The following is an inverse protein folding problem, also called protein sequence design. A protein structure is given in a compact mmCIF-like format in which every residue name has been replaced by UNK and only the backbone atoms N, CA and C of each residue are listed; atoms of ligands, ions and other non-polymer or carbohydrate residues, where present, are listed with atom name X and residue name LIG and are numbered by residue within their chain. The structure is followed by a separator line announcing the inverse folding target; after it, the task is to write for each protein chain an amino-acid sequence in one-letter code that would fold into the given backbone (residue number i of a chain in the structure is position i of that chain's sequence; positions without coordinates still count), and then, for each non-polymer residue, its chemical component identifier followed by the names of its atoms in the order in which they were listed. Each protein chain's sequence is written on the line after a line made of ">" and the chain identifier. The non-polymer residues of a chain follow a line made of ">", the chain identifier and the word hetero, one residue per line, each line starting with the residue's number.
data_IF_354488697886
#
_entry.id   IF_354488697886
#
_cell.length_a   1.000
_cell.length_b   1.000
_cell.length_c   1.000
_cell.angle_alpha   90.00
_cell.angle_beta   90.00
_cell.angle_gamma   90.00
#
_symmetry.space_group_name_H-M   'P 1'
#
loop_
_entity.id
_entity.type
_entity.pdbx_description
1 polymer ?
#
# COMPACT_ATOMS: atom_id res chain seq x y z
N UNK A 1 48.31 0.47 6.84
CA UNK A 1 47.35 -0.44 7.93
C UNK A 1 46.45 -1.39 6.84
N UNK A 2 46.79 -2.40 6.32
CA UNK A 2 46.04 -3.20 5.58
C UNK A 2 44.99 -3.90 6.07
N UNK A 3 43.48 -3.99 6.71
CA UNK A 3 43.12 -5.17 7.22
C UNK A 3 42.22 -5.76 6.24
N UNK A 4 42.47 -6.87 5.96
CA UNK A 4 41.77 -7.60 5.10
C UNK A 4 41.23 -8.98 6.12
N UNK A 5 39.90 -8.04 7.00
CA UNK A 5 39.45 -8.58 7.96
C UNK A 5 38.31 -9.81 7.28
N UNK A 6 38.34 -10.66 6.31
CA UNK A 6 37.63 -11.54 5.44
C UNK A 6 37.78 -12.84 6.63
N UNK A 7 36.32 -13.00 7.44
CA UNK A 7 36.62 -14.54 7.97
C UNK A 7 36.89 -15.91 7.25
N UNK A 8 37.70 -16.80 8.18
CA UNK A 8 38.35 -18.03 6.95
C UNK A 8 37.10 -18.78 6.92
N UNK A 9 36.91 -19.26 5.78
CA UNK A 9 35.71 -19.98 5.14
C UNK A 9 35.55 -21.23 6.49
N UNK A 10 34.63 -21.40 6.78
CA UNK A 10 33.83 -22.90 7.61
C UNK A 10 34.53 -23.58 6.52
N UNK A 11 34.82 -24.85 6.92
CA UNK A 11 35.07 -26.15 6.16
C UNK A 11 33.51 -26.86 5.88
N UNK A 12 33.32 -26.81 4.68
CA UNK A 12 31.76 -26.85 4.25
C UNK A 12 31.47 -28.38 4.96
N UNK A 13 30.59 -28.90 5.53
CA UNK A 13 30.13 -30.25 6.07
C UNK A 13 29.84 -31.15 4.03
N UNK A 14 30.63 -32.12 3.82
CA UNK A 14 30.13 -32.87 2.80
C UNK A 14 28.81 -33.37 1.98
N UNK A 15 27.99 -33.03 3.21
CA UNK A 15 26.51 -32.81 3.15
C UNK A 15 26.30 -32.02 1.92
N UNK A 16 26.50 -30.78 2.21
CA UNK A 16 25.89 -29.58 1.21
C UNK A 16 26.38 -29.67 0.05
N UNK A 17 25.40 -28.70 -0.45
CA UNK A 17 25.51 -28.00 -2.18
C UNK A 17 26.75 -27.08 -1.83
N UNK A 18 27.79 -26.41 -2.83
CA UNK A 18 28.62 -25.81 -2.74
C UNK A 18 27.53 -24.36 -3.18
N UNK A 19 28.76 -23.31 -2.13
CA UNK A 19 28.14 -22.27 -1.68
C UNK A 19 27.79 -21.46 -3.32
N UNK A 20 26.81 -20.41 -4.14
CA UNK A 20 26.47 -19.73 -4.78
C UNK A 20 27.79 -18.99 -5.06
N UNK A 21 27.87 -18.56 -6.22
CA UNK A 21 28.54 -17.94 -7.04
C UNK A 21 28.13 -16.06 -6.37
N UNK A 22 29.38 -15.25 -5.79
CA UNK A 22 28.81 -13.74 -5.77
C UNK A 22 28.13 -13.42 -6.87
N UNK A 23 27.12 -12.92 -6.61
CA UNK A 23 25.75 -12.51 -8.13
C UNK A 23 24.41 -13.86 -8.18
N UNK A 24 24.80 -14.88 -7.90
CA UNK A 24 24.04 -15.60 -8.11
C UNK A 24 22.83 -15.64 -6.84
N UNK A 25 21.78 -15.86 -7.28
CA UNK A 25 20.80 -15.92 -6.49
C UNK A 25 20.12 -17.68 -6.39
N UNK A 26 19.64 -18.18 -4.99
CA UNK A 26 19.31 -19.86 -5.01
C UNK A 26 17.87 -19.72 -5.53
N UNK A 27 17.16 -18.58 -5.53
CA UNK A 27 15.98 -18.16 -6.30
C UNK A 27 16.01 -17.42 -7.07
N UNK A 28 16.68 -17.22 -8.59
CA UNK A 28 16.60 -16.37 -9.15
C UNK A 28 15.07 -15.72 -9.99
N UNK A 29 14.16 -16.20 -9.77
CA UNK A 29 12.56 -15.75 -10.20
C UNK A 29 11.78 -15.41 -9.31
N UNK A 30 12.83 -15.12 -7.90
CA UNK A 30 12.02 -14.56 -6.67
C UNK A 30 11.10 -15.07 -5.90
N UNK A 31 10.24 -14.98 -4.91
CA UNK A 31 8.94 -15.77 -4.31
C UNK A 31 7.78 -15.79 -5.77
N UNK A 32 7.65 -17.21 -5.89
CA UNK A 32 6.20 -16.96 -6.77
C UNK A 32 5.02 -16.08 -6.33
N UNK A 33 4.72 -15.55 -7.26
CA UNK A 33 3.21 -14.48 -6.96
C UNK A 33 2.24 -16.11 -6.50
N UNK A 34 2.22 -15.57 -5.02
CA UNK A 34 1.20 -16.21 -4.01
C UNK A 34 0.07 -15.94 -4.53
N UNK A 35 -1.24 -17.10 -3.95
CA UNK A 35 -2.84 -16.66 -4.65
C UNK A 35 -3.11 -15.73 -3.81
N UNK A 36 -2.72 -15.18 -2.49
CA UNK A 36 -3.00 -13.84 -2.31
C UNK A 36 -2.74 -12.69 -2.77
N UNK A 37 -1.52 -12.66 -3.37
CA UNK A 37 -1.05 -11.31 -4.20
C UNK A 37 -2.01 -11.03 -5.73
N UNK A 38 -2.12 -12.86 -6.29
CA UNK A 38 -3.18 -12.78 -7.31
C UNK A 38 -4.34 -12.07 -7.06
N UNK A 39 -4.91 -12.73 -6.07
CA UNK A 39 -6.38 -11.89 -5.56
C UNK A 39 -6.48 -10.76 -5.34
N UNK A 40 -5.21 -10.28 -4.84
CA UNK A 40 -5.24 -8.65 -4.54
C UNK A 40 -5.30 -7.99 -5.60
N UNK A 41 -4.75 -8.76 -6.95
CA UNK A 41 -4.88 -7.89 -8.49
C UNK A 41 -5.93 -7.86 -9.12
N UNK A 42 -6.32 -9.42 -8.99
CA UNK A 42 -7.73 -9.58 -9.56
C UNK A 42 -8.95 -8.76 -8.83
N UNK A 43 -8.89 -8.95 -7.75
CA UNK A 43 -9.70 -7.66 -6.42
C UNK A 43 -9.75 -6.17 -7.46
N UNK A 44 -8.45 -5.65 -7.45
CA UNK A 44 -8.21 -4.12 -7.79
C UNK A 44 -8.79 -4.15 -9.45
N UNK A 45 -8.77 -5.73 -10.04
CA UNK A 45 -9.24 -4.82 -11.19
C UNK A 45 -10.48 -5.11 -11.20
N UNK A 46 -11.46 -6.16 -10.70
CA UNK A 46 -12.68 -6.33 -10.81
C UNK A 46 -13.77 -4.77 -9.83
N UNK A 47 -12.49 -4.50 -8.80
CA UNK A 47 -13.04 -2.75 -8.89
C UNK A 47 -13.25 -1.77 -9.83
N UNK A 48 -12.22 -1.63 -10.24
CA UNK A 48 -11.93 -1.13 -11.87
C UNK A 48 -12.92 -0.47 -12.60
N UNK A 49 -13.22 -1.85 -13.10
CA UNK A 49 -14.24 -2.31 -14.16
C UNK A 49 -15.68 -1.65 -13.78
N UNK A 50 -16.02 -2.35 -12.12
CA UNK A 50 -17.39 -1.55 -11.91
C UNK A 50 -17.19 -0.36 -11.92
N UNK A 51 -16.14 0.55 -11.44
CA UNK A 51 -16.04 1.04 -11.17
C UNK A 51 -16.32 2.57 -12.67
N UNK A 52 -15.70 1.92 -13.48
CA UNK A 52 -15.93 2.57 -15.12
C UNK A 52 -17.20 2.28 -15.38
N UNK A 53 -17.92 1.70 -15.12
CA UNK A 53 -19.47 0.91 -15.41
C UNK A 53 -20.65 2.12 -14.63
N UNK A 54 -20.12 1.96 -13.28
CA UNK A 54 -21.10 2.96 -12.58
C UNK A 54 -20.95 4.07 -11.40
N UNK A 55 -19.27 3.51 -11.38
CA UNK A 55 -18.57 4.89 -10.45
C UNK A 55 -19.41 6.15 -10.43
N UNK A 56 -19.64 6.92 -11.54
CA UNK A 56 -20.18 8.17 -11.32
C UNK A 56 -21.75 7.94 -11.13
N UNK A 57 -22.44 7.59 -11.29
CA UNK A 57 -23.91 7.28 -10.46
C UNK A 57 -24.14 6.90 -9.06
N UNK A 58 -22.63 5.59 -8.50
CA UNK A 58 -22.88 5.63 -7.31
C UNK A 58 -22.13 7.16 -6.48
N UNK A 59 -21.47 8.05 -6.85
CA UNK A 59 -20.77 9.12 -6.34
C UNK A 59 -21.94 10.33 -5.92
N UNK A 60 -22.48 9.93 -7.32
CA UNK A 60 -23.99 11.35 -7.45
C UNK A 60 -24.84 10.45 -6.53
N UNK A 61 -25.25 9.18 -5.80
CA UNK A 61 -26.01 8.84 -5.24
C UNK A 61 -25.51 9.29 -3.34
N UNK A 62 -24.39 8.95 -3.32
CA UNK A 62 -23.39 9.10 -2.26
C UNK A 62 -23.44 10.56 -2.22
N UNK A 63 -23.68 11.18 -3.06
CA UNK A 63 -23.14 13.32 -2.46
C UNK A 63 -25.26 13.33 -1.92
N UNK A 64 -25.95 12.96 -2.58
CA UNK A 64 -27.01 12.85 -2.44
C UNK A 64 -28.30 12.82 -0.75
N UNK A 65 -27.71 11.21 -0.80
CA UNK A 65 -28.17 10.43 0.55
C UNK A 65 -27.19 10.74 1.82
N UNK A 66 -26.01 10.84 1.27
CA UNK A 66 -24.92 10.61 2.38
C UNK A 66 -24.03 12.00 2.01
N UNK A 67 -23.99 12.94 2.41
CA UNK A 67 -23.21 14.27 1.98
C UNK A 67 -22.00 14.27 2.76
N UNK A 68 -22.16 13.90 4.02
CA UNK A 68 -20.92 14.16 5.41
C UNK A 68 -19.94 13.10 4.16
N UNK A 69 -20.72 11.82 4.45
CA UNK A 69 -19.20 10.53 3.74
C UNK A 69 -18.80 11.24 2.13
N UNK A 70 -19.38 11.47 1.55
CA UNK A 70 -19.24 12.26 -0.52
C UNK A 70 -18.05 13.29 0.57
N UNK A 71 -18.10 14.00 1.33
CA UNK A 71 -17.18 15.00 1.65
C UNK A 71 -16.15 14.39 2.04
N UNK A 72 -16.07 13.53 3.21
CA UNK A 72 -15.10 12.59 3.27
C UNK A 72 -14.13 11.94 2.76
N UNK A 73 -14.98 11.18 1.76
CA UNK A 73 -14.58 10.39 0.69
C UNK A 73 -13.25 11.08 -0.28
N UNK A 74 -13.77 12.54 -1.26
CA UNK A 74 -13.27 13.54 -1.87
C UNK A 74 -11.98 14.06 -0.66
N UNK A 75 -11.70 13.98 0.52
CA UNK A 75 -10.80 14.57 2.07
C UNK A 75 -9.69 13.34 1.66
N UNK A 76 -9.96 12.24 1.44
CA UNK A 76 -9.11 10.89 1.80
C UNK A 76 -8.44 10.88 0.37
N UNK A 77 -8.63 11.21 -0.67
CA UNK A 77 -7.77 11.33 -1.77
C UNK A 77 -6.93 12.22 -2.27
N UNK A 78 -7.30 13.57 -1.47
CA UNK A 78 -5.79 14.49 -1.46
C UNK A 78 -5.12 14.05 -0.47
N UNK A 79 -3.52 13.85 -1.55
CA UNK A 79 -2.58 13.78 -0.65
C UNK A 79 -2.60 14.38 0.39
N UNK A 80 -1.56 13.68 1.66
CA UNK A 80 -1.00 14.03 3.14
C UNK A 80 -0.21 15.00 2.90
N UNK A 81 0.35 15.15 2.12
CA UNK A 81 1.80 16.14 1.68
C UNK A 81 1.00 17.29 1.36
N UNK A 82 0.23 17.98 1.46
CA UNK A 82 -0.09 19.60 2.05
C UNK A 82 0.18 19.31 3.40
N UNK A 83 1.07 19.73 4.23
CA UNK A 83 1.72 19.83 5.34
C UNK A 83 0.55 20.40 6.50
N UNK A 84 -0.72 20.21 6.36
CA UNK A 84 -2.28 20.42 7.12
C UNK A 84 -2.80 19.04 6.72
N UNK A 85 -1.77 18.52 7.96
CA UNK A 85 -2.25 16.93 8.82
C UNK A 85 -3.81 16.56 7.93
N UNK A 86 -4.73 15.94 7.34
CA UNK A 86 -5.79 15.82 7.03
C UNK A 86 -6.84 15.51 8.21
N UNK A 87 -6.40 15.33 9.26
CA UNK A 87 -6.94 15.07 10.80
C UNK A 87 -6.52 16.47 11.43
N UNK A 88 -5.69 17.62 11.04
CA UNK A 88 -5.21 18.51 11.89
C UNK A 88 -5.51 20.00 10.88
N UNK A 89 -6.37 20.46 11.24
CA UNK A 89 -7.36 21.76 10.55
C UNK A 89 -8.32 21.67 9.89
N UNK A 90 -9.17 20.84 9.66
CA UNK A 90 -10.71 21.04 9.68
C UNK A 90 -10.78 22.19 10.01
N UNK A 91 -11.67 23.43 10.11
CA UNK A 91 -12.41 23.97 10.66
C UNK A 91 -13.14 23.52 11.46
N UNK A 92 -13.99 23.78 12.80
CA UNK A 92 -14.35 23.10 13.82
C UNK A 92 -16.09 23.63 13.29
N UNK A 93 -16.51 23.99 12.07
CA UNK A 93 -17.50 23.91 11.38
C UNK A 93 -17.46 22.43 10.43
N UNK A 94 -16.92 22.60 9.92
CA UNK A 94 -16.28 21.36 9.58
C UNK A 94 -16.50 20.11 9.81
N UNK A 95 -15.61 19.91 10.92
CA UNK A 95 -15.47 19.09 12.11
C UNK A 95 -17.17 17.96 12.70
N UNK A 96 -17.53 19.62 13.44
CA UNK A 96 -18.87 19.63 13.39
C UNK A 96 -20.05 19.11 12.54
N UNK A 97 -20.24 19.41 11.17
CA UNK A 97 -20.79 18.86 10.52
C UNK A 97 -20.41 17.13 9.86
N UNK A 98 -19.36 17.01 9.78
CA UNK A 98 -18.58 15.21 9.00
C UNK A 98 -18.94 15.03 11.31
N UNK A 99 -19.44 15.16 12.35
CA UNK A 99 -19.42 14.59 13.28
C UNK A 99 -18.11 13.87 13.66
N UNK A 100 -17.02 15.05 13.25
CA UNK A 100 -15.60 14.58 13.72
C UNK A 100 -15.79 15.48 15.55
N UNK A 101 -14.40 14.66 15.86
CA UNK A 101 -14.51 15.43 17.22
C UNK A 101 -13.60 16.90 17.10
N UNK A 102 -13.98 17.52 17.91
CA UNK A 102 -13.36 18.89 17.87
C UNK A 102 -11.63 18.41 18.55
N UNK A 103 -10.65 19.69 17.68
CA UNK A 103 -9.60 19.78 18.95
C UNK A 103 -9.70 20.93 19.48
#
# INVERSE_FOLDING_TARGET
>A
MSGDDTPKKTPGNGNLMPPWQPGQSGNPAGRPKGSRAKLAEDFCQALLDDFAEGGAEAIKLMRAEKPNEYVRAIASVIPKEFEGNLTGDLSDELKSWLGLPKS
#
